data_IF_836661441928
#
_entry.id   IF_836661441928
#
_cell.length_a   1.000
_cell.length_b   1.000
_cell.length_c   1.000
_cell.angle_alpha   90.00
_cell.angle_beta   90.00
_cell.angle_gamma   90.00
#
_symmetry.space_group_name_H-M   'P 1'
#
loop_
_entity.id
_entity.type
_entity.pdbx_description
1 polymer ?
#
# COMPACT_ATOMS: atom_id res chain seq x y z
N UNK A 1 -3.63 21.50 20.64
CA UNK A 1 -3.57 20.90 19.36
C UNK A 1 -2.56 19.50 19.92
N UNK A 2 -3.34 18.10 20.20
CA UNK A 2 -2.00 17.29 20.09
C UNK A 2 -1.39 16.29 19.19
N UNK A 3 -0.18 15.83 18.67
CA UNK A 3 0.59 15.69 17.89
C UNK A 3 -0.43 14.65 17.00
N UNK A 4 -0.86 13.98 18.21
CA UNK A 4 -1.93 13.07 17.30
C UNK A 4 -3.22 13.35 16.66
N UNK A 5 -3.77 14.99 17.34
CA UNK A 5 -4.82 15.24 16.76
C UNK A 5 -4.49 15.80 14.89
N UNK A 6 -3.20 16.22 15.40
CA UNK A 6 -2.64 16.67 14.12
C UNK A 6 -2.14 15.79 12.87
N UNK A 7 -1.89 14.51 13.14
CA UNK A 7 -2.04 13.13 12.45
C UNK A 7 -3.56 13.34 11.64
N UNK A 8 -4.19 13.34 12.43
CA UNK A 8 -5.89 12.62 11.78
C UNK A 8 -6.39 13.76 11.38
N UNK A 9 -5.83 14.59 11.32
CA UNK A 9 -6.48 15.91 10.27
C UNK A 9 -5.80 16.18 9.27
N UNK A 10 -3.94 15.62 9.06
CA UNK A 10 -3.38 15.83 7.55
C UNK A 10 -4.56 14.15 7.07
N UNK A 11 -4.57 13.52 7.79
CA UNK A 11 -4.99 12.07 7.02
C UNK A 11 -6.40 12.35 6.06
N UNK A 12 -7.40 12.86 7.26
CA UNK A 12 -8.87 13.35 6.96
C UNK A 12 -8.73 14.55 5.41
N UNK A 13 -7.71 15.73 5.24
CA UNK A 13 -7.57 16.30 4.53
C UNK A 13 -6.67 15.26 3.27
N UNK A 14 -6.20 14.32 3.35
CA UNK A 14 -5.70 13.26 2.15
C UNK A 14 -6.63 12.57 1.87
N UNK A 15 -7.83 12.14 2.63
CA UNK A 15 -9.20 11.31 2.13
C UNK A 15 -10.12 12.24 1.33
N UNK A 16 -10.08 13.09 2.15
CA UNK A 16 -11.40 14.64 1.33
C UNK A 16 -10.89 14.95 -0.03
N UNK A 17 -9.72 15.99 -0.09
CA UNK A 17 -9.33 16.64 -0.65
C UNK A 17 -8.10 15.72 -1.61
N UNK A 18 -7.17 14.71 -1.46
CA UNK A 18 -6.35 14.01 -2.48
C UNK A 18 -7.32 12.85 -3.01
N UNK A 19 -8.38 12.74 -2.63
CA UNK A 19 -8.70 11.45 -2.78
C UNK A 19 -8.01 9.99 -2.52
N UNK A 20 -7.54 10.29 -1.68
CA UNK A 20 -6.66 8.77 -1.19
C UNK A 20 -7.26 7.62 -1.22
N UNK A 21 -6.61 6.52 -1.58
CA UNK A 21 -7.59 5.06 -1.08
C UNK A 21 -7.43 4.98 0.16
N UNK A 22 -8.41 4.05 0.94
CA UNK A 22 -8.27 3.96 2.28
C UNK A 22 -7.17 3.24 2.61
N UNK A 23 -6.79 2.17 1.78
CA UNK A 23 -5.28 1.49 2.04
C UNK A 23 -4.09 2.38 2.59
N UNK A 24 -4.19 3.64 1.44
CA UNK A 24 -2.92 4.36 1.78
C UNK A 24 -3.25 5.02 2.80
N UNK A 25 -4.05 5.55 3.07
CA UNK A 25 -4.55 6.16 4.68
C UNK A 25 -4.41 5.83 5.92
N UNK A 26 -4.67 4.22 5.94
CA UNK A 26 -5.01 3.11 6.61
C UNK A 26 -3.10 2.98 7.11
N UNK A 27 -2.63 3.08 5.94
CA UNK A 27 -1.04 2.53 5.86
C UNK A 27 0.01 3.83 6.61
N UNK A 28 -0.61 5.28 5.61
CA UNK A 28 -0.07 6.47 6.51
C UNK A 28 -0.12 6.62 8.26
N UNK A 29 -1.64 6.13 8.08
CA UNK A 29 -1.95 6.32 9.80
C UNK A 29 -0.55 5.40 10.43
N UNK A 30 -0.68 4.28 10.44
CA UNK A 30 0.30 3.29 10.79
C UNK A 30 1.82 3.94 10.77
N UNK A 31 2.25 4.76 10.25
CA UNK A 31 3.24 5.01 9.35
C UNK A 31 3.65 6.34 10.57
N UNK A 32 2.61 7.13 10.41
CA UNK A 32 2.55 8.61 11.46
C UNK A 32 2.50 7.95 12.98
N UNK A 33 2.24 7.12 13.48
CA UNK A 33 1.84 6.69 14.61
C UNK A 33 3.29 5.91 14.86
N UNK A 34 3.80 5.34 14.05
CA UNK A 34 5.15 4.82 14.13
C UNK A 34 6.43 5.98 14.30
N UNK A 35 6.02 7.22 13.75
CA UNK A 35 7.06 8.23 13.93
C UNK A 35 6.64 8.81 15.24
N UNK A 36 5.06 9.46 15.81
CA UNK A 36 4.73 9.63 16.77
C UNK A 36 5.51 8.66 18.25
N UNK A 37 5.68 7.82 18.19
CA UNK A 37 6.14 6.86 18.85
C UNK A 37 7.84 6.85 19.12
N UNK A 38 8.52 7.24 18.05
CA UNK A 38 10.11 6.99 18.55
C UNK A 38 10.46 8.69 18.71
N UNK A 39 9.34 9.85 18.26
CA UNK A 39 9.91 10.80 18.71
C UNK A 39 9.88 11.20 19.98
N UNK A 40 8.94 9.92 20.51
CA UNK A 40 8.60 10.32 22.07
C UNK A 40 8.08 11.54 22.74
N UNK A 41 8.96 12.23 23.64
CA UNK A 41 8.46 13.55 24.03
C UNK A 41 9.00 14.52 23.30
N UNK A 42 10.03 14.54 22.66
CA UNK A 42 10.29 15.52 21.70
C UNK A 42 9.23 16.26 20.54
N UNK A 43 9.06 17.45 20.52
CA UNK A 43 8.02 18.03 19.88
C UNK A 43 8.17 17.25 18.71
N UNK A 44 7.33 17.01 17.44
CA UNK A 44 7.44 16.45 16.21
C UNK A 44 8.16 18.25 15.45
N UNK A 45 8.01 19.49 15.70
CA UNK A 45 8.47 20.65 15.35
C UNK A 45 9.58 20.62 15.28
N UNK A 46 10.22 20.32 16.41
CA UNK A 46 12.22 20.02 16.58
C UNK A 46 12.73 19.08 15.99
N UNK A 47 11.80 18.02 15.47
CA UNK A 47 12.76 16.71 14.87
C UNK A 47 13.42 17.46 13.50
N UNK A 48 15.43 16.88 14.04
CA UNK A 48 16.02 17.47 12.83
C UNK A 48 16.29 16.20 11.47
N UNK A 49 17.16 16.46 11.10
CA UNK A 49 17.54 15.64 9.66
C UNK A 49 18.02 14.37 10.14
N UNK A 50 19.01 14.49 11.27
CA UNK A 50 19.74 13.55 11.92
C UNK A 50 19.08 12.25 12.80
N UNK A 51 17.93 12.75 13.14
CA UNK A 51 17.21 11.59 14.16
C UNK A 51 16.29 11.25 13.42
N UNK A 52 15.79 11.90 12.10
CA UNK A 52 14.80 11.15 11.33
C UNK A 52 15.62 9.75 10.42
N UNK A 53 17.21 10.12 10.20
CA UNK A 53 17.83 9.00 9.60
C UNK A 53 18.06 7.97 10.83
N UNK A 54 18.59 8.13 11.91
CA UNK A 54 18.49 7.58 13.34
C UNK A 54 16.95 6.48 13.46
N UNK A 55 15.93 7.39 13.05
CA UNK A 55 14.80 6.29 13.50
C UNK A 55 14.77 5.36 11.88
N UNK A 56 15.13 5.64 11.32
CA UNK A 56 15.00 4.76 10.06
C UNK A 56 16.38 3.99 10.07
N UNK A 57 17.75 4.04 10.73
CA UNK A 57 18.26 3.15 11.05
C UNK A 57 18.00 2.26 11.80
N UNK A 58 17.25 2.66 12.71
CA UNK A 58 16.59 1.84 13.47
C UNK A 58 16.07 0.74 13.75
N UNK A 59 14.81 1.24 12.74
CA UNK A 59 13.84 0.67 12.09
C UNK A 59 14.17 -0.37 11.03
N UNK A 60 15.56 0.21 10.24
CA UNK A 60 16.03 -1.64 9.05
C UNK A 60 16.91 -2.29 10.14
N UNK A 61 17.29 -2.13 10.84
CA UNK A 61 17.72 -2.87 12.00
C UNK A 61 16.79 -4.07 12.55
N UNK A 62 15.93 -3.19 12.68
CA UNK A 62 14.33 -4.29 13.55
C UNK A 62 14.04 -4.80 11.92
N UNK A 63 14.65 -4.95 10.96
CA UNK A 63 13.87 -5.92 10.07
C UNK A 63 13.18 -5.44 8.84
N UNK A 64 12.85 -4.01 9.10
CA UNK A 64 11.74 -3.23 8.33
C UNK A 64 12.99 -3.31 6.41
N UNK A 65 12.28 -3.84 5.17
CA UNK A 65 12.79 -3.70 4.56
C UNK A 65 12.81 -2.48 3.80
N UNK A 66 13.74 -2.11 2.87
CA UNK A 66 14.47 -0.46 1.98
C UNK A 66 12.94 -0.19 1.48
N UNK A 67 11.90 -0.63 0.98
CA UNK A 67 10.92 -0.58 0.45
C UNK A 67 9.25 -0.05 1.38
N UNK A 68 9.66 -0.66 2.58
CA UNK A 68 8.50 -0.82 3.83
C UNK A 68 9.31 0.53 4.30
N UNK A 69 10.76 1.76 4.41
CA UNK A 69 11.01 2.25 4.71
C UNK A 69 11.06 3.74 3.59
N UNK A 70 10.81 3.09 2.77
CA UNK A 70 10.72 4.00 1.65
C UNK A 70 9.24 4.87 1.40
N UNK A 71 8.31 4.16 1.66
CA UNK A 71 6.77 4.12 2.20
C UNK A 71 6.80 5.32 2.96
N UNK A 72 7.42 4.13 4.40
CA UNK A 72 7.16 5.51 5.59
C UNK A 72 7.63 6.93 5.86
N UNK A 73 8.96 7.02 4.88
CA UNK A 73 9.58 7.87 4.47
C UNK A 73 8.88 9.07 4.28
N UNK A 74 7.72 8.70 2.87
CA UNK A 74 7.17 9.73 2.00
C UNK A 74 6.01 9.59 3.03
N UNK A 75 5.33 9.03 3.59
CA UNK A 75 4.03 9.32 4.64
C UNK A 75 5.03 10.65 5.80
N UNK A 76 6.02 10.40 5.75
CA UNK A 76 6.30 11.40 6.99
C UNK A 76 6.98 12.85 6.82
N UNK A 77 7.12 12.65 5.27
CA UNK A 77 7.76 13.61 4.30
C UNK A 77 6.49 14.63 4.48
N UNK A 78 5.89 14.01 3.64
CA UNK A 78 4.22 14.25 3.01
C UNK A 78 3.71 15.05 4.44
N UNK A 79 3.59 14.38 6.18
CA UNK A 79 3.34 14.73 7.01
C UNK A 79 4.06 16.22 7.49
N UNK A 80 5.10 16.59 7.31
CA UNK A 80 5.89 17.33 7.61
C UNK A 80 5.71 18.19 6.19
N UNK A 81 5.62 18.35 5.45
CA UNK A 81 5.32 19.34 4.20
C UNK A 81 3.81 19.65 4.59
N UNK A 82 3.01 19.16 4.78
CA UNK A 82 1.18 19.70 5.41
C UNK A 82 1.96 20.58 6.74
N UNK A 83 2.97 20.28 7.61
CA UNK A 83 2.98 21.06 8.66
C UNK A 83 3.75 22.68 8.53
N UNK A 84 4.42 22.06 7.24
CA UNK A 84 5.46 23.65 6.62
C UNK A 84 4.25 24.59 6.42
N UNK A 85 3.51 24.14 5.29
CA UNK A 85 2.52 25.10 4.95
C UNK A 85 1.46 25.81 5.86
N UNK A 86 1.26 25.12 7.14
CA UNK A 86 0.44 25.91 8.31
C UNK A 86 1.35 26.59 9.07
N UNK A 87 2.75 26.73 8.67
CA UNK A 87 4.00 27.87 9.35
C UNK A 87 4.23 26.60 10.66
N UNK A 88 4.06 25.55 11.05
CA UNK A 88 4.07 24.65 12.18
C UNK A 88 5.15 23.83 12.93
N UNK A 89 6.44 23.92 11.31
CA UNK A 89 7.50 23.57 11.24
C UNK A 89 8.44 24.73 10.26
N UNK A 90 9.64 24.86 10.55
CA UNK A 90 10.80 25.40 10.16
C UNK A 90 11.31 25.11 8.21
N UNK A 91 11.43 24.06 8.89
CA UNK A 91 11.79 22.86 7.86
C UNK A 91 11.30 21.42 7.92
N UNK A 92 11.45 20.75 6.28
CA UNK A 92 11.29 19.44 6.33
C UNK A 92 12.52 18.69 6.92
N UNK A 93 12.36 17.92 8.25
CA UNK A 93 13.44 17.32 8.21
C UNK A 93 13.61 15.95 7.66
N UNK A 94 12.79 15.41 6.66
CA UNK A 94 12.77 14.42 5.81
C UNK A 94 13.11 14.81 4.85
N UNK A 95 13.38 15.80 4.48
CA UNK A 95 14.48 16.09 3.21
C UNK A 95 16.02 15.81 3.00
N UNK A 96 16.35 15.29 2.37
CA UNK A 96 17.90 14.51 1.48
C UNK A 96 17.90 13.04 2.25
N UNK A 97 17.02 12.73 3.38
CA UNK A 97 16.51 11.09 3.99
C UNK A 97 16.75 10.62 2.77
N UNK A 98 16.84 8.86 2.03
CA UNK A 98 16.75 8.43 1.48
C UNK A 98 16.70 6.42 2.71
N UNK A 99 16.02 5.73 2.36
CA UNK A 99 15.72 4.55 2.41
C UNK A 99 16.85 3.39 1.73
N UNK A 100 17.11 2.60 2.77
CA UNK A 100 18.03 1.89 2.55
C UNK A 100 17.90 1.24 1.01
N UNK A 101 19.10 0.56 -0.09
CA UNK A 101 18.51 0.03 -1.24
C UNK A 101 17.77 -0.80 -1.17
N UNK A 102 16.65 -1.25 -1.75
CA UNK A 102 16.45 -2.77 -2.04
C UNK A 102 16.58 -3.35 -2.85
N UNK A 103 16.68 -4.79 -3.28
CA UNK A 103 16.85 -5.20 -4.70
C UNK A 103 16.21 -5.23 -5.51
N UNK A 104 16.22 -4.76 -6.56
CA UNK A 104 15.27 -4.68 -7.74
C UNK A 104 14.86 -6.86 -7.76
N UNK A 105 14.20 -7.15 -7.13
CA UNK A 105 13.56 -8.41 -7.60
C UNK A 105 12.74 -8.47 -9.37
N UNK A 106 13.21 -9.39 -10.01
CA UNK A 106 12.07 -9.32 -11.25
C UNK A 106 11.00 -10.00 -10.81
N UNK A 107 10.24 -10.06 -11.38
CA UNK A 107 8.70 -10.55 -11.15
C UNK A 107 9.22 -12.06 -11.47
N UNK A 108 8.59 -12.75 -10.83
CA UNK A 108 8.51 -14.37 -11.47
C UNK A 108 7.47 -14.70 -12.07
N UNK A 109 7.18 -14.20 -12.92
CA UNK A 109 6.44 -15.01 -14.24
C UNK A 109 6.35 -16.13 -14.57
N UNK A 110 5.08 -16.83 -13.95
CA UNK A 110 5.00 -18.47 -14.64
C UNK A 110 5.45 -18.57 -16.00
N UNK A 111 5.77 -19.40 -15.83
CA UNK A 111 5.98 -20.28 -17.34
C UNK A 111 4.70 -21.13 -17.91
N UNK A 112 4.71 -21.19 -19.26
CA UNK A 112 3.56 -21.09 -20.42
C UNK A 112 3.15 -22.86 -19.78
N UNK A 113 4.00 -23.98 -19.36
CA UNK A 113 3.95 -25.18 -18.70
C UNK A 113 3.21 -25.02 -17.15
N UNK A 114 3.48 -24.12 -16.67
CA UNK A 114 3.43 -24.10 -15.17
C UNK A 114 2.09 -23.16 -15.07
N UNK A 115 1.57 -22.16 -16.05
CA UNK A 115 0.65 -21.56 -16.12
C UNK A 115 -0.91 -22.51 -16.71
N UNK A 116 -0.17 -23.52 -17.37
CA UNK A 116 -1.49 -24.12 -18.12
C UNK A 116 -1.86 -25.42 -17.38
N UNK A 117 -0.51 -25.30 -16.09
CA UNK A 117 -1.00 -26.48 -15.20
C UNK A 117 -1.75 -25.99 -14.10
N UNK A 118 -1.48 -24.49 -14.18
CA UNK A 118 -2.85 -24.07 -12.89
C UNK A 118 -3.82 -23.64 -13.41
N UNK A 119 -4.16 -23.53 -14.86
CA UNK A 119 -5.48 -23.87 -15.41
C UNK A 119 -6.45 -25.14 -15.93
N UNK A 120 -5.54 -25.93 -15.15
CA UNK A 120 -6.04 -27.61 -15.27
C UNK A 120 -5.54 -28.06 -13.86
N UNK A 121 -6.43 -27.71 -12.54
CA UNK A 121 -6.22 -28.27 -11.49
C UNK A 121 -6.40 -29.85 -11.33
N UNK A 122 -5.57 -30.51 -11.06
CA UNK A 122 -6.04 -31.94 -10.78
C UNK A 122 -6.35 -32.18 -9.51
N UNK A 123 -7.67 -32.59 -9.13
CA UNK A 123 -7.67 -33.28 -7.62
C UNK A 123 -8.76 -32.74 -6.68
N UNK A 124 -9.41 -31.96 -6.72
CA UNK A 124 -10.44 -30.59 -5.75
C UNK A 124 -11.45 -32.34 -6.07
N UNK A 125 -11.56 -32.51 -4.51
CA UNK A 125 -12.93 -33.57 -3.79
C UNK A 125 -14.35 -33.08 -4.59
N UNK A 126 -14.16 -31.59 -4.36
CA UNK A 126 -15.59 -31.19 -4.50
C UNK A 126 -15.46 -30.55 -5.95
N UNK A 127 -16.69 -30.80 -7.11
CA UNK A 127 -16.34 -30.19 -8.32
C UNK A 127 -16.55 -29.01 -8.19
N UNK A 128 -17.70 -28.78 -7.41
CA UNK A 128 -18.15 -26.59 -6.99
C UNK A 128 -16.69 -26.22 -7.23
N UNK A 129 -15.93 -26.51 -6.07
CA UNK A 129 -14.75 -25.78 -6.12
C UNK A 129 -14.05 -25.59 -6.74
N UNK A 130 -13.73 -27.20 -7.45
CA UNK A 130 -12.39 -27.56 -8.44
C UNK A 130 -13.00 -26.21 -10.08
N UNK A 131 -14.57 -25.89 -10.14
CA UNK A 131 -14.96 -25.14 -11.18
C UNK A 131 -14.96 -23.95 -11.13
N UNK A 132 -15.42 -23.22 -9.85
CA UNK A 132 -14.93 -22.06 -9.18
C UNK A 132 -13.56 -21.44 -9.72
N UNK A 133 -12.75 -22.69 -9.15
CA UNK A 133 -11.15 -22.12 -9.08
C UNK A 133 -10.38 -21.97 -10.46
N UNK A 134 -10.84 -23.33 -11.83
CA UNK A 134 -10.72 -23.18 -12.91
C UNK A 134 -11.04 -21.71 -13.29
N UNK A 135 -12.26 -21.40 -13.37
CA UNK A 135 -12.58 -19.92 -13.55
C UNK A 135 -12.64 -18.89 -13.06
N UNK A 136 -11.78 -19.02 -12.54
CA UNK A 136 -11.11 -17.63 -11.10
C UNK A 136 -9.62 -17.25 -12.16
N UNK A 137 -9.26 -18.65 -12.45
CA UNK A 137 -7.71 -18.45 -12.51
C UNK A 137 -7.79 -18.15 -14.57
N UNK A 138 -8.72 -18.85 -15.18
CA UNK A 138 -8.92 -18.18 -16.37
C UNK A 138 -9.65 -16.96 -16.67
N UNK A 139 -10.06 -16.17 -15.54
CA UNK A 139 -10.61 -15.22 -15.71
C UNK A 139 -9.29 -14.00 -15.59
N UNK A 140 -8.30 -14.59 -14.04
CA UNK A 140 -7.35 -13.85 -14.19
C UNK A 140 -6.38 -13.19 -15.34
N UNK A 141 -6.25 -14.79 -15.75
CA UNK A 141 -5.24 -14.97 -16.95
C UNK A 141 -5.61 -14.44 -18.66
N UNK A 142 -6.72 -14.19 -18.99
CA UNK A 142 -7.88 -13.65 -19.58
C UNK A 142 -7.93 -12.45 -20.19
N UNK A 143 -7.74 -12.04 -18.58
CA UNK A 143 -8.07 -10.38 -18.33
C UNK A 143 -7.16 -9.47 -17.79
N UNK A 144 -6.11 -9.98 -17.04
CA UNK A 144 -5.74 -9.71 -16.16
C UNK A 144 -5.98 -9.07 -15.01
N UNK A 145 -6.71 -9.13 -14.97
CA UNK A 145 -7.67 -8.60 -13.04
C UNK A 145 -6.78 -8.34 -11.93
N UNK A 146 -6.66 -7.14 -11.56
CA UNK A 146 -5.84 -7.65 -10.01
C UNK A 146 -6.98 -8.71 -9.45
N UNK A 147 -6.65 -9.32 -7.77
CA UNK A 147 -6.95 -10.28 -6.66
C UNK A 147 -8.10 -9.18 -6.61
N UNK A 148 -8.00 -8.09 -6.13
CA UNK A 148 -9.42 -7.25 -5.92
C UNK A 148 -9.99 -7.17 -6.64
N UNK A 149 -10.18 -7.13 -7.71
CA UNK A 149 -10.90 -6.33 -8.70
C UNK A 149 -11.89 -8.21 -9.31
N UNK A 150 -11.26 -8.95 -8.99
CA UNK A 150 -11.78 -10.59 -9.56
C UNK A 150 -12.58 -10.95 -8.29
N UNK A 151 -12.23 -10.35 -6.77
CA UNK A 151 -12.92 -10.76 -5.77
C UNK A 151 -14.22 -9.98 -5.61
N UNK A 152 -14.25 -8.54 -6.19
CA UNK A 152 -15.10 -7.68 -6.08
C UNK A 152 -16.44 -7.96 -7.26
N UNK A 153 -16.47 -8.73 -8.70
CA UNK A 153 -16.87 -9.21 -9.52
C UNK A 153 -18.22 -10.08 -8.20
N UNK A 154 -19.78 -9.64 -9.39
CA UNK A 154 -20.91 -10.34 -8.59
C UNK A 154 -21.68 -10.39 -9.81
N UNK A 155 -22.33 -11.57 -9.59
CA UNK A 155 -23.52 -12.53 -11.08
C UNK A 155 -24.00 -11.45 -11.79
N UNK A 156 -24.47 -10.80 -11.07
CA UNK A 156 -24.96 -9.43 -12.34
C UNK A 156 -23.60 -8.69 -12.94
N UNK A 157 -22.84 -8.43 -13.17
CA UNK A 157 -21.96 -8.11 -13.90
C UNK A 157 -21.46 -9.13 -14.89
N UNK A 158 -21.64 -10.43 -14.32
CA UNK A 158 -21.42 -11.41 -15.39
C UNK A 158 -22.39 -11.43 -16.56
N UNK A 159 -23.57 -11.35 -16.23
CA UNK A 159 -24.92 -11.48 -16.71
C UNK A 159 -24.77 -10.32 -18.10
N UNK A 160 -24.29 -9.30 -17.67
CA UNK A 160 -24.08 -8.13 -18.69
C UNK A 160 -22.80 -8.57 -19.40
N UNK A 161 -21.65 -9.24 -18.39
CA UNK A 161 -20.72 -9.25 -19.50
C UNK A 161 -20.89 -10.79 -20.73
N UNK A 162 -21.83 -11.25 -20.28
CA UNK A 162 -22.60 -12.27 -21.18
C UNK A 162 -22.76 -12.07 -22.89
N UNK A 163 -23.55 -10.73 -22.54
CA UNK A 163 -24.35 -10.32 -23.77
C UNK A 163 -23.00 -9.04 -24.35
N UNK A 164 -22.41 -8.07 -23.50
CA UNK A 164 -21.39 -7.59 -24.28
C UNK A 164 -19.89 -7.73 -24.73
N UNK A 165 -19.79 -9.25 -24.34
CA UNK A 165 -18.19 -9.33 -23.97
C UNK A 165 -16.94 -8.94 -23.35
N UNK A 166 -17.32 -8.00 -22.38
CA UNK A 166 -16.57 -7.57 -21.97
C UNK A 166 -17.32 -7.15 -20.09
N UNK A 167 -16.10 -7.39 -19.10
CA UNK A 167 -16.32 -7.48 -17.50
C UNK A 167 -15.64 -5.87 -17.17
N UNK A 168 -17.14 -5.13 -16.74
CA UNK A 168 -16.31 -4.03 -16.26
C UNK A 168 -16.04 -4.27 -14.45
N UNK A 169 -15.19 -3.58 -14.18
CA UNK A 169 -14.48 -3.65 -13.13
C UNK A 169 -14.53 -2.14 -12.21
N UNK A 170 -15.33 -2.18 -10.94
CA UNK A 170 -15.53 -0.38 -10.40
C UNK A 170 -14.14 -0.36 -9.68
#
# INVERSE_FOLDING_TARGET
MTAKAAVEDYLAELAEQRRQSPHTISNYRRDLMRLLALAGDAGLADLQVHQIRRFVAQLHAQGLSGRSLGRMLSAWRGYFGWLGLRNRVQANPCDGVRPPKSPRLLPKALSVDEAAALLAPEGDDDPALAARDTAMFELLYSSGLRLAELAALDVDAFESALLEGEVRVL
#
